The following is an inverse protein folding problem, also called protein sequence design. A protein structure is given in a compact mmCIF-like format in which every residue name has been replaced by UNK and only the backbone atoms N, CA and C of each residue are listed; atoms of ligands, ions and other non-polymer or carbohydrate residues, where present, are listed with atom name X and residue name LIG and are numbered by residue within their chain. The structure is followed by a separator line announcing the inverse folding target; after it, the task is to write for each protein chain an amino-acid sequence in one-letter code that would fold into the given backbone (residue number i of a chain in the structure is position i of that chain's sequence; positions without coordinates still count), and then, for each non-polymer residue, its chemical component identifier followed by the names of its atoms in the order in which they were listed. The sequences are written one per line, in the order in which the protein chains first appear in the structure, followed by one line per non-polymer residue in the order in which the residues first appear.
data_IF_666348331716
#
_entry.id   IF_666348331716
#
_cell.length_a   1.000
_cell.length_b   1.000
_cell.length_c   1.000
_cell.angle_alpha   90.00
_cell.angle_beta   90.00
_cell.angle_gamma   90.00
#
_symmetry.space_group_name_H-M   'P 1'
#
loop_
_entity.id
_entity.type
_entity.pdbx_description
1 polymer ?
#
# COMPACT_ATOMS: atom_id res chain seq x y z
N UNK A 1 2.31 15.65 16.65
CA UNK A 1 2.19 14.47 15.77
C UNK A 1 3.11 15.37 14.66
N UNK A 2 4.46 14.16 14.63
CA UNK A 2 5.52 14.35 13.62
C UNK A 2 5.08 13.88 12.58
N UNK A 3 4.86 14.38 11.10
CA UNK A 3 4.54 14.28 9.66
C UNK A 3 5.03 12.48 9.71
N UNK A 4 3.95 11.42 9.14
CA UNK A 4 4.64 10.28 9.27
C UNK A 4 5.74 10.30 8.01
N UNK A 5 6.57 9.73 7.34
CA UNK A 5 6.97 9.87 6.17
C UNK A 5 6.68 9.08 5.00
N UNK A 6 6.93 9.59 3.35
CA UNK A 6 6.11 8.86 2.95
C UNK A 6 5.75 7.81 2.29
N UNK A 7 6.91 6.72 2.45
CA UNK A 7 6.49 5.61 2.67
C UNK A 7 5.79 4.76 3.19
N UNK A 8 6.01 5.34 4.98
CA UNK A 8 4.99 4.91 5.58
C UNK A 8 3.43 5.14 5.46
N UNK A 9 2.74 6.36 4.78
CA UNK A 9 1.92 6.36 4.37
C UNK A 9 1.13 6.12 3.26
N UNK A 10 2.26 5.43 2.18
CA UNK A 10 2.27 4.65 1.43
C UNK A 10 1.91 3.11 1.65
N UNK A 11 2.15 2.81 2.70
CA UNK A 11 2.64 1.21 3.21
C UNK A 11 0.78 1.35 4.15
N UNK A 12 0.68 2.09 5.14
CA UNK A 12 -0.73 2.72 5.53
C UNK A 12 -2.10 2.59 4.86
N UNK A 13 -1.83 3.19 3.38
CA UNK A 13 -3.34 3.21 2.55
C UNK A 13 -3.07 2.07 1.71
N UNK A 14 -2.27 0.99 1.36
CA UNK A 14 -2.22 -0.27 1.07
C UNK A 14 -2.92 -1.18 1.82
N UNK A 15 -2.15 -1.02 3.00
CA UNK A 15 -2.75 -2.09 3.92
C UNK A 15 -4.50 -1.46 4.60
N UNK A 16 -4.80 -0.52 4.75
CA UNK A 16 -6.05 0.30 4.54
C UNK A 16 -6.67 -0.20 3.32
N UNK A 17 -6.49 -0.16 1.96
CA UNK A 17 -7.48 -0.52 0.67
C UNK A 17 -7.81 -2.09 0.90
N UNK A 18 -6.27 -3.10 1.35
CA UNK A 18 -6.84 -4.29 1.40
C UNK A 18 -8.08 -4.68 2.79
N UNK A 19 -7.75 -3.74 4.03
CA UNK A 19 -9.04 -4.38 4.53
C UNK A 19 -10.13 -3.91 4.14
N UNK A 20 -10.17 -2.73 3.52
CA UNK A 20 -11.53 -2.35 2.95
C UNK A 20 -12.10 -2.86 2.17
N UNK A 21 -11.52 -3.86 1.37
CA UNK A 21 -12.03 -5.04 0.62
C UNK A 21 -12.18 -6.22 0.98
N UNK A 22 -12.31 -6.39 2.04
CA UNK A 22 -11.89 -8.01 2.76
C UNK A 22 -12.63 -8.11 4.20
N UNK A 23 -13.22 -6.65 4.86
CA UNK A 23 -13.65 -6.48 6.10
C UNK A 23 -15.11 -5.98 6.42
N UNK A 24 -15.99 -6.90 6.72
CA UNK A 24 -17.54 -7.06 6.80
C UNK A 24 -17.72 -6.92 8.27
N UNK A 25 -18.61 -6.20 9.18
CA UNK A 25 -18.85 -5.63 10.14
C UNK A 25 -19.53 -6.63 10.65
N UNK A 26 -20.00 -7.49 11.73
CA UNK A 26 -20.33 -8.75 12.41
C UNK A 26 -20.08 -10.13 11.78
N UNK A 27 -19.09 -9.77 11.01
CA UNK A 27 -18.94 -11.26 10.15
C UNK A 27 -17.72 -11.87 10.80
N UNK A 28 -17.74 -12.95 11.42
CA UNK A 28 -16.16 -13.53 12.41
C UNK A 28 -15.14 -14.08 11.64
N UNK A 29 -15.68 -14.46 9.80
CA UNK A 29 -15.04 -14.86 8.99
C UNK A 29 -13.80 -13.61 8.75
N UNK A 30 -14.76 -12.18 8.47
CA UNK A 30 -14.08 -11.46 7.69
C UNK A 30 -13.75 -10.49 8.76
N UNK A 31 -13.37 -10.72 10.43
CA UNK A 31 -12.53 -10.20 11.29
C UNK A 31 -11.53 -9.81 11.24
N UNK A 32 -11.04 -8.07 11.45
CA UNK A 32 -9.72 -7.60 11.03
C UNK A 32 -8.79 -8.62 10.89
N UNK A 33 -8.36 -9.63 12.36
CA UNK A 33 -7.31 -10.78 12.56
C UNK A 33 -7.44 -11.64 11.36
N UNK A 34 -8.80 -12.15 10.48
CA UNK A 34 -8.51 -13.00 9.82
C UNK A 34 -7.84 -12.68 8.75
N UNK A 35 -8.91 -10.88 8.34
CA UNK A 35 -8.41 -10.69 6.94
C UNK A 35 -6.60 -10.25 7.18
N UNK A 36 -6.13 -10.06 8.47
CA UNK A 36 -4.64 -9.94 8.20
C UNK A 36 -3.87 -11.06 8.23
N UNK A 37 -4.55 -12.23 8.51
CA UNK A 37 -3.67 -13.32 8.19
C UNK A 37 -3.59 -13.96 7.22
N UNK A 38 -4.86 -13.54 6.17
CA UNK A 38 -4.86 -14.30 5.06
C UNK A 38 -4.62 -13.24 3.54
N UNK A 39 -4.93 -11.83 3.96
CA UNK A 39 -4.89 -11.32 2.81
C UNK A 39 -3.46 -9.81 3.19
N UNK A 40 -3.34 -9.23 4.50
CA UNK A 40 -1.86 -8.26 4.60
C UNK A 40 -0.76 -9.18 4.84
N UNK A 41 -0.72 -10.15 6.08
CA UNK A 41 0.17 -11.16 6.06
C UNK A 41 1.10 -11.17 4.72
N UNK A 42 0.70 -12.04 3.42
CA UNK A 42 0.87 -12.25 2.37
C UNK A 42 1.69 -10.98 1.87
N UNK A 43 1.01 -10.02 1.59
CA UNK A 43 1.47 -9.14 0.51
C UNK A 43 2.46 -8.03 1.46
N UNK A 44 1.99 -7.88 2.51
CA UNK A 44 2.40 -7.39 4.02
C UNK A 44 2.98 -7.92 5.17
N UNK A 45 3.88 -8.34 5.21
CA UNK A 45 4.22 -9.28 6.45
C UNK A 45 4.44 -7.79 7.83
N UNK A 46 3.41 -8.05 8.70
CA UNK A 46 3.61 -7.04 9.75
C UNK A 46 2.73 -7.87 11.16
N UNK A 47 3.35 -7.38 11.99
CA UNK A 47 2.37 -7.42 13.34
C UNK A 47 1.15 -6.74 13.15
N UNK A 48 0.05 -7.96 14.14
CA UNK A 48 -1.41 -7.42 13.97
C UNK A 48 -1.50 -5.87 14.63
N UNK A 49 -0.78 -5.65 15.93
CA UNK A 49 -0.60 -4.69 16.31
C UNK A 49 -0.50 -3.66 15.07
N UNK A 50 0.63 -3.68 14.37
CA UNK A 50 0.71 -2.48 13.30
C UNK A 50 -0.19 -2.22 12.73
N UNK A 51 -0.73 -3.23 11.94
CA UNK A 51 -1.90 -3.35 11.25
C UNK A 51 -3.09 -2.35 12.26
N UNK A 52 -3.68 -2.31 13.06
CA UNK A 52 -4.51 -1.84 14.21
C UNK A 52 -3.97 -0.28 14.42
N UNK A 53 -2.53 -0.24 14.32
CA UNK A 53 -2.41 1.17 14.33
C UNK A 53 -2.17 1.95 13.29
N UNK A 54 -2.48 1.17 11.76
CA UNK A 54 -2.80 1.58 10.52
C UNK A 54 -4.39 2.17 10.22
N UNK A 55 -4.86 1.62 11.05
CA UNK A 55 -6.76 1.78 10.59
C UNK A 55 -6.97 2.44 11.19
N UNK A 56 -5.82 2.91 12.89
CA UNK A 56 -6.19 4.15 13.36
C UNK A 56 -5.98 4.97 13.41
N UNK A 57 -4.95 5.35 12.12
CA UNK A 57 -4.04 6.43 12.04
C UNK A 57 -4.91 7.38 10.96
N UNK A 58 -5.16 8.64 11.22
CA UNK A 58 -5.91 9.71 10.12
C UNK A 58 -4.87 9.65 8.61
N UNK A 59 -5.71 9.03 8.17
CA UNK A 59 -4.83 9.69 6.37
C UNK A 59 -5.19 10.50 5.93
N UNK A 60 -4.93 12.04 6.62
CA UNK A 60 -5.84 13.42 6.53
C UNK A 60 -4.75 13.79 5.61
N UNK A 61 -3.33 13.61 5.05
CA UNK A 61 -2.64 14.23 4.10
C UNK A 61 -2.72 13.07 2.79
N UNK A 62 -2.87 12.05 2.56
CA UNK A 62 -2.93 11.45 1.56
C UNK A 62 -3.58 11.81 -0.04
N UNK A 63 -4.24 13.21 -0.04
CA UNK A 63 -4.49 13.70 -1.37
C UNK A 63 -3.82 14.21 -1.95
N UNK A 64 -2.56 13.68 -2.87
CA UNK A 64 -1.80 14.12 -3.89
C UNK A 64 -0.71 13.46 -3.97
N UNK A 65 -0.83 11.48 -4.13
CA UNK A 65 0.32 11.76 -5.20
C UNK A 65 -0.05 10.92 -6.43
N UNK A 66 -0.50 12.09 -7.06
CA UNK A 66 -0.23 11.80 -8.87
C UNK A 66 0.30 11.19 -9.36
N UNK A 67 0.12 10.55 -10.56
CA UNK A 67 1.22 9.20 -11.16
C UNK A 67 2.55 9.45 -11.02
N UNK A 68 3.31 8.42 -11.05
CA UNK A 68 4.56 8.02 -10.97
C UNK A 68 5.27 8.90 -11.81
N UNK A 69 6.85 9.44 -11.03
CA UNK A 69 7.62 10.08 -11.65
C UNK A 69 7.39 9.30 -13.40
N UNK A 70 7.84 9.80 -14.20
CA UNK A 70 8.17 9.38 -15.43
C UNK A 70 9.67 9.45 -15.26
N UNK A 71 10.60 9.30 -14.54
CA UNK A 71 12.11 9.25 -14.77
C UNK A 71 12.05 7.82 -14.73
N UNK A 72 11.41 6.94 -14.80
CA UNK A 72 12.20 5.50 -15.03
C UNK A 72 13.05 5.93 -16.53
N UNK A 73 14.28 6.23 -16.22
CA UNK A 73 15.16 6.28 -17.37
C UNK A 73 15.04 4.91 -18.39
N UNK A 74 14.58 5.00 -19.34
CA UNK A 74 14.41 3.95 -20.21
C UNK A 74 16.25 3.65 -20.67
N UNK A 75 16.70 2.49 -19.82
CA UNK A 75 18.25 2.48 -20.04
C UNK A 75 18.03 1.76 -21.29
N UNK A 76 17.21 0.68 -22.07
CA UNK A 76 17.47 0.19 -23.59
C UNK A 76 16.39 0.68 -24.20
N UNK A 77 16.57 1.96 -24.53
CA UNK A 77 15.77 2.36 -26.28
C UNK A 77 16.97 2.10 -27.07
N UNK A 78 16.82 0.72 -27.49
CA UNK A 78 17.60 -0.01 -28.53
C UNK A 78 17.98 0.91 -29.73
N UNK A 79 19.19 0.80 -29.87
CA UNK A 79 20.22 1.00 -31.20
C UNK A 79 20.14 -0.03 -32.16
N UNK A 80 18.96 0.49 -32.41
CA UNK A 80 18.73 -0.24 -34.16
C UNK A 80 18.70 0.61 -35.23
N UNK A 81 19.37 1.09 -36.05
CA UNK A 81 19.55 1.49 -37.72
C UNK A 81 20.83 1.43 -38.19
N UNK A 82 21.41 0.38 -37.74
CA UNK A 82 22.47 0.10 -39.00
C UNK A 82 21.93 -0.53 -40.22
N UNK A 83 21.72 -0.19 -41.36
CA UNK A 83 21.95 -0.10 -42.80
C UNK A 83 21.46 0.64 -43.78
N UNK A 84 22.61 1.00 -44.52
CA UNK A 84 22.65 1.75 -45.79
C UNK A 84 23.53 1.30 -46.36
#
# INVERSE_FOLDING_TARGET
MGKHHKNTLRRIKLVCDIVQQHYEPGNYAKSYYKVWRQYVNPVYPCCYRTLLKYINTPLGDLKSDAPEDLRQLKLFDDDTSETE
#
